data_IF_440859134244
#
_entry.id   IF_440859134244
#
_cell.length_a   1.000
_cell.length_b   1.000
_cell.length_c   1.000
_cell.angle_alpha   90.00
_cell.angle_beta   90.00
_cell.angle_gamma   90.00
#
_symmetry.space_group_name_H-M   'P 1'
#
loop_
_entity.id
_entity.type
_entity.pdbx_description
1 polymer ?
#
# COMPACT_ATOMS: atom_id res chain seq x y z
N UNK A 1 13.57 21.19 -14.38
CA UNK A 1 13.04 20.74 -13.74
C UNK A 1 13.28 19.59 -12.80
N UNK A 2 14.77 20.03 -12.11
CA UNK A 2 15.16 19.19 -10.91
C UNK A 2 14.91 19.84 -9.39
N UNK A 3 14.41 20.92 -9.25
CA UNK A 3 13.93 21.16 -7.99
C UNK A 3 12.85 20.72 -7.35
N UNK A 4 11.59 20.08 -7.93
CA UNK A 4 10.44 19.43 -8.08
C UNK A 4 10.50 18.24 -6.87
N UNK A 5 11.48 17.69 -7.67
CA UNK A 5 12.28 16.43 -6.39
C UNK A 5 12.07 16.17 -5.40
N UNK A 6 12.84 17.31 -4.90
CA UNK A 6 13.31 17.73 -3.43
C UNK A 6 12.27 18.04 -2.32
N UNK A 7 11.14 18.67 -2.94
CA UNK A 7 10.60 19.39 -2.13
C UNK A 7 9.28 18.00 -1.53
N UNK A 8 8.68 17.11 -2.35
CA UNK A 8 8.56 15.58 -1.89
C UNK A 8 9.02 14.75 -0.78
N UNK A 9 10.44 15.07 -0.30
CA UNK A 9 10.67 14.20 1.07
C UNK A 9 11.10 15.30 2.11
N UNK A 10 10.80 16.98 1.75
CA UNK A 10 10.61 18.04 2.51
C UNK A 10 9.51 17.31 3.35
N UNK A 11 8.42 17.86 2.65
CA UNK A 11 6.83 17.66 2.86
C UNK A 11 6.79 16.33 4.13
N UNK A 12 7.75 15.43 3.82
CA UNK A 12 7.36 14.11 4.98
C UNK A 12 8.12 14.48 5.85
N UNK A 13 9.53 15.12 6.02
CA UNK A 13 10.04 15.18 7.09
C UNK A 13 9.10 16.73 8.13
N UNK A 14 8.56 17.78 7.53
CA UNK A 14 8.16 18.12 8.64
C UNK A 14 6.96 17.93 8.91
N UNK A 15 6.25 16.56 8.41
CA UNK A 15 5.19 16.01 9.26
C UNK A 15 5.80 15.47 10.53
N UNK A 16 6.88 14.65 10.11
CA UNK A 16 7.74 14.20 11.16
C UNK A 16 8.48 15.05 12.60
N UNK A 17 8.54 15.73 12.47
CA UNK A 17 9.48 17.03 13.19
C UNK A 17 7.84 17.96 13.81
N UNK A 18 7.12 18.66 13.08
CA UNK A 18 5.79 19.16 13.32
C UNK A 18 4.73 19.10 14.48
N UNK A 19 5.20 17.95 14.73
CA UNK A 19 4.20 17.21 15.50
C UNK A 19 4.35 17.33 16.93
N UNK A 20 5.48 17.84 17.72
CA UNK A 20 5.82 18.13 19.09
C UNK A 20 5.28 19.06 19.85
N UNK A 21 4.64 20.10 19.09
CA UNK A 21 4.28 21.54 19.82
C UNK A 21 2.91 21.15 19.76
N UNK A 22 2.00 20.24 18.39
CA UNK A 22 0.83 20.16 18.65
C UNK A 22 -0.12 19.71 20.03
N UNK A 23 0.73 19.59 20.65
CA UNK A 23 -0.10 18.54 22.09
C UNK A 23 0.32 19.09 23.66
N UNK A 24 0.66 20.55 23.65
CA UNK A 24 1.34 21.07 24.64
C UNK A 24 -0.20 21.67 24.97
N UNK A 25 -1.26 21.51 25.03
CA UNK A 25 -2.41 22.56 25.52
C UNK A 25 -2.29 22.83 27.13
N UNK A 26 -2.12 24.32 27.34
CA UNK A 26 -2.14 24.64 28.53
C UNK A 26 -3.02 24.86 29.52
N UNK A 27 -2.73 24.57 30.74
CA UNK A 27 -3.98 24.44 31.77
C UNK A 27 -3.97 25.34 32.74
N UNK A 28 -5.22 25.86 33.39
CA UNK A 28 -5.09 26.82 34.22
C UNK A 28 -5.65 25.88 36.15
N UNK A 29 -4.21 25.77 36.24
CA UNK A 29 -4.51 25.26 38.01
C UNK A 29 -4.48 26.18 38.77
N UNK A 30 -6.06 25.96 39.82
CA UNK A 30 -6.40 26.90 41.04
C UNK A 30 -5.94 26.23 42.21
N UNK A 31 -5.46 27.17 43.22
CA UNK A 31 -4.30 26.03 44.33
C UNK A 31 -5.67 27.00 45.52
N UNK A 32 -5.64 25.55 46.67
CA UNK A 32 -6.87 26.20 47.85
C UNK A 32 -6.17 27.09 48.58
N UNK A 33 -5.05 27.63 48.40
CA UNK A 33 -4.34 28.68 48.93
C UNK A 33 -5.03 29.76 48.35
N UNK A 34 -5.51 30.02 47.46
CA UNK A 34 -5.98 31.15 46.39
C UNK A 34 -5.22 31.45 45.43
N UNK A 35 -3.71 30.60 45.35
CA UNK A 35 -3.17 30.95 43.60
C UNK A 35 -3.29 30.28 42.54
N UNK A 36 -3.17 30.95 41.57
CA UNK A 36 -3.12 30.51 39.98
C UNK A 36 -1.79 30.11 39.20
N UNK A 37 -1.94 29.00 38.93
CA UNK A 37 -0.78 28.55 38.12
C UNK A 37 -1.00 28.32 36.58
N UNK A 38 -0.31 28.94 35.76
CA UNK A 38 -0.45 28.63 34.39
C UNK A 38 0.63 27.45 33.95
N UNK A 39 0.38 26.91 32.92
CA UNK A 39 1.56 25.96 33.17
C UNK A 39 0.95 24.23 31.79
N UNK A 40 1.88 23.51 31.61
CA UNK A 40 1.67 22.56 30.97
C UNK A 40 1.87 21.33 31.68
N UNK A 41 1.02 20.40 32.06
CA UNK A 41 0.90 19.06 33.01
C UNK A 41 2.18 18.22 32.32
N UNK A 42 3.44 18.04 32.58
CA UNK A 42 4.12 17.60 32.09
C UNK A 42 4.13 16.01 32.70
N UNK A 43 3.91 15.42 33.57
CA UNK A 43 3.42 14.26 34.57
C UNK A 43 2.72 14.46 35.86
N UNK A 44 1.68 13.35 35.83
CA UNK A 44 0.57 13.17 37.01
C UNK A 44 1.01 12.06 37.56
N UNK A 45 1.13 11.93 38.91
CA UNK A 45 1.21 10.67 40.04
C UNK A 45 -0.25 11.06 40.31
N UNK A 46 -0.37 9.39 41.19
CA UNK A 46 -1.51 9.66 42.24
C UNK A 46 -1.88 10.67 43.47
N UNK A 47 -0.65 11.04 43.96
CA UNK A 47 -0.37 12.02 44.62
C UNK A 47 0.17 13.85 44.16
N UNK A 48 0.57 13.49 43.12
CA UNK A 48 1.09 14.81 43.06
C UNK A 48 1.43 15.48 41.12
N UNK A 49 1.73 16.35 40.72
CA UNK A 49 1.48 16.65 39.75
C UNK A 49 2.40 17.62 39.37
N UNK A 50 3.13 17.20 38.45
CA UNK A 50 4.57 18.39 37.83
C UNK A 50 3.96 18.76 36.52
N UNK A 51 4.16 20.58 37.10
CA UNK A 51 3.76 21.48 36.02
C UNK A 51 5.29 22.01 35.67
N UNK A 52 5.37 22.20 33.77
CA UNK A 52 5.91 23.31 33.71
C UNK A 52 5.11 24.84 33.50
N UNK A 53 5.62 26.09 34.08
CA UNK A 53 5.09 27.00 34.14
C UNK A 53 5.47 28.04 32.82
N UNK A 54 5.36 29.28 32.37
CA UNK A 54 5.10 29.87 31.90
C UNK A 54 7.02 30.36 31.42
N UNK A 55 7.60 30.38 32.55
CA UNK A 55 8.89 30.59 33.05
C UNK A 55 9.78 29.84 33.07
N UNK A 56 8.92 28.45 32.08
CA UNK A 56 10.22 27.79 32.06
C UNK A 56 10.71 26.51 33.58
N UNK A 57 10.06 26.92 34.25
CA UNK A 57 10.46 26.16 35.44
C UNK A 57 9.15 24.54 35.70
N UNK A 58 9.31 23.90 36.31
CA UNK A 58 8.98 22.84 36.79
C UNK A 58 8.59 22.48 38.34
N UNK A 59 7.60 22.40 38.99
CA UNK A 59 6.56 22.68 39.71
C UNK A 59 5.79 21.07 40.35
N UNK A 60 6.27 20.83 41.42
CA UNK A 60 5.43 19.70 41.60
C UNK A 60 4.40 19.99 42.42
N UNK A 61 3.03 19.94 42.32
CA UNK A 61 2.10 20.39 43.01
C UNK A 61 1.68 18.89 43.67
N UNK A 62 0.94 18.97 45.01
CA UNK A 62 0.34 17.96 45.30
C UNK A 62 -1.41 18.24 45.32
N UNK A 63 -1.83 17.09 45.45
CA UNK A 63 -3.29 17.35 44.38
C UNK A 63 -4.02 17.34 45.33
N UNK A 64 -4.12 17.28 46.59
CA UNK A 64 -4.53 17.68 48.01
C UNK A 64 -4.52 19.38 48.27
N UNK A 65 -3.74 19.91 47.02
CA UNK A 65 -3.46 21.60 47.91
C UNK A 65 -4.32 22.20 46.24
N UNK A 66 -4.86 21.28 45.43
CA UNK A 66 -5.19 21.76 44.13
C UNK A 66 -7.10 21.78 44.21
N UNK A 67 -7.38 23.02 44.10
CA UNK A 67 -8.55 23.29 44.21
C UNK A 67 -9.63 22.95 42.78
N UNK A 68 -9.46 23.32 41.70
CA UNK A 68 -9.88 23.00 40.55
C UNK A 68 -8.98 23.03 39.06
N UNK A 69 -9.04 22.58 38.30
CA UNK A 69 -8.27 22.61 37.03
C UNK A 69 -9.00 23.19 35.95
N UNK A 70 -8.95 24.33 35.14
CA UNK A 70 -9.75 24.67 34.10
C UNK A 70 -8.88 25.28 32.62
N UNK A 71 -9.20 24.52 31.44
CA UNK A 71 -8.72 24.97 30.54
C UNK A 71 -9.35 26.31 29.65
N UNK A 72 -10.15 27.11 30.65
CA UNK A 72 -9.97 28.45 30.34
C UNK A 72 -9.13 29.19 30.72
N UNK A 73 -8.82 30.75 29.93
CA UNK A 73 -7.96 31.54 30.52
C UNK A 73 -8.53 32.16 31.79
N UNK A 74 -7.66 32.62 32.90
CA UNK A 74 -8.01 33.22 33.72
C UNK A 74 -8.67 34.54 33.20
N UNK A 75 -9.91 35.25 33.74
CA UNK A 75 -10.15 36.32 34.33
C UNK A 75 -9.55 37.40 34.59
N UNK A 76 -9.59 38.50 34.26
CA UNK A 76 -9.03 39.87 34.73
C UNK A 76 -9.22 40.24 36.39
N UNK A 77 -10.35 39.99 36.24
CA UNK A 77 -11.08 40.11 37.88
C UNK A 77 -10.68 38.50 39.06
N UNK A 78 -10.15 37.77 38.37
CA UNK A 78 -10.18 36.21 39.65
C UNK A 78 -8.89 36.47 39.55
N UNK A 79 -7.50 37.00 38.38
CA UNK A 79 -6.39 37.59 39.02
C UNK A 79 -6.21 38.60 40.05
N UNK A 80 -6.83 39.88 40.37
CA UNK A 80 -7.26 40.72 41.31
C UNK A 80 -7.77 40.35 42.48
N UNK A 81 -8.39 39.20 42.70
CA UNK A 81 -9.03 38.61 43.81
C UNK A 81 -8.08 37.22 44.90
N UNK A 82 -7.57 36.91 43.69
CA UNK A 82 -6.10 35.83 44.32
C UNK A 82 -4.93 36.77 44.76
N UNK A 83 -4.47 38.03 44.24
CA UNK A 83 -3.62 39.03 44.71
C UNK A 83 -3.96 39.34 46.28
N UNK A 84 -4.85 40.04 46.34
CA UNK A 84 -5.57 40.01 47.74
C UNK A 84 -5.72 39.39 48.62
N UNK A 85 -6.08 37.92 48.84
CA UNK A 85 -5.94 36.97 49.07
C UNK A 85 -4.68 36.32 50.08
N UNK A 86 -3.92 36.40 49.05
CA UNK A 86 -2.71 36.12 49.03
C UNK A 86 -1.77 36.92 49.99
N UNK A 87 -2.55 38.80 49.91
CA UNK A 87 -1.46 39.26 51.48
C UNK A 87 -2.26 39.28 52.62
N UNK A 88 -3.44 38.60 52.80
CA UNK A 88 -4.32 38.38 53.97
C UNK A 88 -3.76 37.56 54.21
N UNK A 89 -2.71 36.23 53.88
CA UNK A 89 -2.36 34.87 54.46
C UNK A 89 -0.91 35.08 55.32
N UNK A 90 -0.11 36.41 55.01
CA UNK A 90 1.20 36.35 55.48
C UNK A 90 1.39 36.90 56.82
N UNK A 91 0.14 36.91 57.64
CA UNK A 91 0.74 37.44 59.20
C UNK A 91 -0.39 36.53 60.43
N UNK A 92 0.27 34.96 59.94
CA UNK A 92 0.40 34.25 60.89
C UNK A 92 1.82 33.46 60.70
N UNK A 93 2.91 33.69 61.77
CA UNK A 93 3.78 32.45 61.17
C UNK A 93 4.40 32.70 62.75
N UNK A 94 4.41 32.22 63.42
CA UNK A 94 4.77 31.19 64.79
C UNK A 94 5.14 29.78 65.13
N UNK A 95 6.49 29.23 64.56
CA UNK A 95 6.94 27.93 64.32
C UNK A 95 6.78 26.45 65.93
N UNK A 96 6.42 25.38 65.96
CA UNK A 96 6.41 24.51 67.08
C UNK A 96 6.81 23.15 66.13
N UNK A 97 7.99 22.36 67.05
CA UNK A 97 8.74 20.92 66.16
C UNK A 97 7.77 19.66 66.96
N UNK A 98 8.03 18.90 66.85
CA UNK A 98 6.82 17.74 65.81
C UNK A 98 6.75 16.81 66.28
N UNK A 99 5.43 16.10 66.39
CA UNK A 99 5.29 14.86 67.05
C UNK A 99 5.50 14.11 65.84
N UNK A 100 6.56 12.67 66.26
CA UNK A 100 6.32 11.52 65.53
C UNK A 100 4.81 10.75 65.20
N UNK A 101 4.84 10.88 63.61
CA UNK A 101 4.03 9.65 63.35
C UNK A 101 4.11 8.56 62.55
N UNK A 102 4.07 7.65 63.07
CA UNK A 102 4.29 5.97 62.15
C UNK A 102 3.93 5.95 60.78
N UNK A 103 4.93 4.88 60.12
CA UNK A 103 4.97 4.94 58.60
C UNK A 103 3.75 4.59 58.25
N UNK A 104 3.01 5.40 57.15
CA UNK A 104 1.89 5.10 56.29
C UNK A 104 2.04 3.15 56.14
N UNK A 105 0.79 2.94 55.92
CA UNK A 105 0.13 1.84 55.65
C UNK A 105 0.98 1.11 54.57
N UNK A 106 1.49 0.61 53.23
CA UNK A 106 1.60 0.08 52.04
C UNK A 106 0.27 -0.21 51.98
N UNK A 107 -0.39 0.93 51.24
CA UNK A 107 -1.73 0.89 50.25
C UNK A 107 -1.19 0.04 48.77
N UNK A 108 -1.40 -1.24 48.86
CA UNK A 108 -1.39 -1.91 47.21
C UNK A 108 -2.02 -0.76 46.42
N UNK A 109 -1.33 -0.87 45.48
CA UNK A 109 -1.97 0.06 44.12
C UNK A 109 -3.66 -0.52 43.85
N UNK A 110 -4.19 0.73 43.38
CA UNK A 110 -5.25 0.48 43.22
C UNK A 110 -5.79 -0.42 41.77
N UNK A 111 -6.01 -1.65 41.97
CA UNK A 111 -6.40 -2.60 40.85
C UNK A 111 -7.02 -1.69 39.65
N UNK A 112 -6.29 -0.99 38.62
CA UNK A 112 -7.07 -0.55 37.57
C UNK A 112 -7.15 -1.64 36.73
N UNK A 113 -8.58 -2.34 36.39
CA UNK A 113 -8.99 -3.58 35.79
C UNK A 113 -8.15 -3.05 34.24
N UNK A 114 -7.23 -4.12 34.02
CA UNK A 114 -6.93 -3.95 32.43
C UNK A 114 -7.94 -3.79 31.39
N UNK A 115 -7.72 -2.93 31.02
CA UNK A 115 -8.10 -2.75 29.08
C UNK A 115 -8.26 -3.73 28.36
N UNK A 116 -9.59 -4.40 28.33
CA UNK A 116 -9.13 -5.98 27.62
C UNK A 116 -8.46 -5.61 26.42
N UNK A 117 -8.61 -4.20 25.70
CA UNK A 117 -8.22 -4.27 24.90
C UNK A 117 -6.30 -4.01 24.24
N UNK A 118 -5.98 -3.77 25.36
CA UNK A 118 -4.60 -3.32 25.90
C UNK A 118 -3.55 -4.69 26.15
N UNK A 119 -2.49 -4.96 25.23
CA UNK A 119 -1.98 -5.85 25.14
C UNK A 119 -0.62 -5.60 24.95
N UNK A 120 0.53 -6.24 25.63
CA UNK A 120 1.85 -6.50 25.55
C UNK A 120 2.61 -6.43 24.59
N UNK A 121 2.10 -6.36 23.50
CA UNK A 121 3.43 -6.34 21.78
C UNK A 121 4.54 -7.18 22.03
N UNK A 122 5.01 -6.77 22.94
CA UNK A 122 6.49 -7.58 23.08
C UNK A 122 6.80 -9.29 23.62
N UNK A 123 5.42 -9.54 24.27
CA UNK A 123 5.13 -11.06 24.30
C UNK A 123 4.00 -11.73 24.01
N UNK A 124 4.05 -11.23 23.09
CA UNK A 124 2.19 -11.46 22.27
C UNK A 124 2.45 -12.79 21.83
N UNK A 125 1.28 -13.72 21.87
CA UNK A 125 1.63 -14.98 20.91
C UNK A 125 -0.03 -15.60 20.32
N UNK A 126 0.54 -14.76 19.13
CA UNK A 126 -1.13 -15.01 18.67
C UNK A 126 -1.16 -15.06 17.16
N UNK A 127 -2.23 -15.95 16.59
CA UNK A 127 -2.41 -15.54 14.96
C UNK A 127 -3.65 -14.74 14.64
N UNK A 128 -3.56 -13.75 14.01
CA UNK A 128 -4.34 -13.10 13.01
C UNK A 128 -4.58 -14.03 11.78
N UNK A 129 -6.01 -13.75 11.38
CA UNK A 129 -6.50 -13.98 10.02
C UNK A 129 -7.56 -13.09 9.59
N UNK A 130 -6.87 -12.33 8.42
CA UNK A 130 -7.59 -10.92 8.43
C UNK A 130 -8.15 -11.91 7.19
N UNK A 131 -9.12 -11.50 6.40
CA UNK A 131 -10.03 -12.09 5.22
C UNK A 131 -11.26 -10.86 4.95
N UNK A 132 -10.87 -10.23 3.25
CA UNK A 132 -11.32 -9.54 2.83
C UNK A 132 -12.24 -9.47 1.27
N UNK A 133 -12.99 -9.02 1.06
CA UNK A 133 -13.67 -8.95 -0.47
C UNK A 133 -14.20 -7.61 -0.72
N UNK A 134 -13.75 -7.31 -2.03
CA UNK A 134 -13.81 -5.94 -2.17
C UNK A 134 -13.91 -5.82 -3.81
N UNK A 135 -13.67 -4.64 -4.39
CA UNK A 135 -13.81 -4.36 -6.19
C UNK A 135 -12.41 -4.23 -5.82
N UNK A 136 -11.80 -4.43 -7.33
CA UNK A 136 -10.65 -3.72 -7.69
C UNK A 136 -10.26 -3.85 -9.17
N UNK A 137 -8.94 -3.37 -9.91
CA UNK A 137 -8.69 -3.60 -11.17
C UNK A 137 -6.96 -4.34 -11.20
N UNK A 138 -7.22 -5.47 -11.97
CA UNK A 138 -5.62 -6.01 -13.04
C UNK A 138 -5.61 -4.78 -13.51
N UNK A 139 -4.41 -4.62 -14.27
CA UNK A 139 -3.94 -3.43 -15.40
C UNK A 139 -2.79 -4.18 -15.73
N UNK A 140 -2.41 -4.93 -16.66
CA UNK A 140 -1.53 -5.56 -16.72
C UNK A 140 -0.49 -4.34 -18.36
N UNK A 141 0.51 -4.27 -18.10
CA UNK A 141 1.57 -3.65 -19.42
C UNK A 141 1.25 -4.34 -20.47
N UNK A 142 1.93 -5.73 -19.86
CA UNK A 142 2.49 -7.02 -20.86
C UNK A 142 1.83 -7.16 -21.84
N UNK A 143 0.47 -7.05 -22.12
CA UNK A 143 -0.89 -7.51 -22.79
C UNK A 143 -0.80 -6.27 -24.48
N UNK A 144 -0.27 -5.38 -24.06
CA UNK A 144 0.29 -4.22 -25.20
C UNK A 144 1.11 -4.37 -25.25
N UNK A 145 2.72 -4.80 -24.52
CA UNK A 145 3.83 -4.74 -24.99
C UNK A 145 3.95 -4.92 -25.79
N UNK A 146 3.68 -6.36 -26.92
CA UNK A 146 4.19 -6.86 -27.98
C UNK A 146 3.76 -5.95 -29.22
N UNK A 147 2.17 -5.81 -29.10
CA UNK A 147 1.89 -3.89 -30.14
C UNK A 147 2.68 -3.13 -29.93
N UNK A 148 2.80 -2.57 -28.95
CA UNK A 148 3.87 -1.53 -28.68
C UNK A 148 5.06 -1.79 -29.84
N UNK A 149 5.87 -2.69 -29.39
CA UNK A 149 7.12 -3.62 -30.03
C UNK A 149 6.70 -3.63 -31.37
N UNK A 150 6.11 -4.51 -31.61
CA UNK A 150 5.61 -4.47 -33.19
C UNK A 150 5.44 -3.12 -33.79
N UNK A 151 4.84 -2.25 -33.59
CA UNK A 151 4.69 -0.96 -33.69
C UNK A 151 6.10 0.24 -33.93
N UNK A 152 6.80 0.03 -32.86
CA UNK A 152 8.39 0.42 -32.86
C UNK A 152 9.17 -0.20 -34.23
N UNK A 153 9.22 -1.67 -33.93
CA UNK A 153 9.76 -2.33 -35.52
C UNK A 153 9.26 -1.89 -36.88
N UNK A 154 7.80 -1.70 -36.69
CA UNK A 154 7.01 -0.80 -38.34
C UNK A 154 8.09 -0.05 -38.37
N UNK A 155 8.02 1.12 -37.33
CA UNK A 155 8.68 2.23 -37.34
C UNK A 155 10.10 2.60 -38.14
N UNK A 156 10.70 1.57 -37.43
CA UNK A 156 12.14 1.49 -38.27
C UNK A 156 12.77 0.90 -38.99
N UNK A 157 11.60 -0.07 -39.67
CA UNK A 157 11.08 -0.62 -40.95
C UNK A 157 10.41 -0.03 -41.73
N UNK A 158 9.76 1.71 -41.99
CA UNK A 158 9.77 2.02 -42.89
C UNK A 158 8.36 1.77 -43.45
N UNK A 159 7.31 0.93 -41.95
CA UNK A 159 6.36 0.39 -42.37
C UNK A 159 5.25 1.03 -41.65
N UNK A 160 4.23 1.49 -41.77
CA UNK A 160 2.93 1.80 -41.01
C UNK A 160 2.69 1.53 -39.93
N UNK A 161 2.96 1.98 -38.77
CA UNK A 161 2.49 1.85 -37.84
C UNK A 161 1.11 1.38 -37.33
N UNK A 162 1.01 0.55 -35.95
CA UNK A 162 -0.50 0.05 -35.26
C UNK A 162 -0.55 1.72 -34.28
N UNK A 163 -1.65 2.36 -34.25
CA UNK A 163 -1.94 2.88 -33.48
C UNK A 163 -3.03 2.38 -32.39
N UNK A 164 -2.23 2.17 -31.39
CA UNK A 164 -3.07 1.67 -29.76
C UNK A 164 -3.84 2.69 -29.62
N UNK A 165 -4.87 2.41 -29.24
CA UNK A 165 -5.90 3.50 -28.80
C UNK A 165 -6.33 3.16 -27.42
N UNK A 166 -6.52 4.05 -26.17
CA UNK A 166 -6.14 3.96 -25.04
C UNK A 166 -7.20 3.02 -24.56
N UNK A 167 -7.01 2.01 -23.66
CA UNK A 167 -7.37 1.01 -23.74
C UNK A 167 -8.42 1.25 -22.17
N UNK A 168 -9.92 0.37 -22.77
CA UNK A 168 -11.03 1.38 -21.82
C UNK A 168 -10.74 -0.25 -20.83
N UNK A 169 -10.66 0.38 -19.74
CA UNK A 169 -10.82 -0.61 -18.37
C UNK A 169 -11.59 -0.65 -17.17
N UNK A 170 -12.43 -2.22 -16.81
CA UNK A 170 -13.73 -2.57 -16.02
C UNK A 170 -12.76 -2.89 -15.06
N UNK A 171 -13.35 -2.56 -13.96
CA UNK A 171 -12.75 -3.17 -12.58
C UNK A 171 -13.81 -4.34 -12.19
N UNK A 172 -13.28 -5.08 -11.67
CA UNK A 172 -13.35 -7.15 -11.34
C UNK A 172 -13.76 -7.10 -9.46
N UNK A 173 -14.02 -7.79 -9.23
CA UNK A 173 -13.96 -9.12 -8.13
C UNK A 173 -12.98 -9.09 -7.63
N UNK A 174 -12.23 -8.78 -6.12
CA UNK A 174 -10.74 -8.61 -5.13
C UNK A 174 -11.25 -9.11 -4.36
N UNK A 175 -10.21 -10.20 -3.88
CA UNK A 175 -9.88 -11.15 -2.50
C UNK A 175 -8.99 -10.68 -2.21
N UNK A 176 -8.86 -10.67 -0.44
CA UNK A 176 -7.51 -10.62 0.05
C UNK A 176 -7.54 -11.65 1.26
N UNK A 177 -6.56 -12.63 2.03
CA UNK A 177 -6.61 -13.32 3.03
C UNK A 177 -5.37 -13.50 3.69
N UNK A 178 -4.80 -12.88 4.68
CA UNK A 178 -3.52 -12.40 5.73
C UNK A 178 -3.53 -13.13 6.55
N UNK A 179 -2.85 -14.51 6.78
CA UNK A 179 -2.05 -14.73 7.80
C UNK A 179 -1.07 -14.34 8.41
N UNK A 180 -1.35 -13.96 9.90
CA UNK A 180 0.11 -13.72 11.07
C UNK A 180 0.18 -14.33 11.85
N UNK A 181 1.03 -14.72 11.90
CA UNK A 181 1.67 -15.57 13.27
C UNK A 181 2.61 -14.41 14.11
N UNK A 182 2.07 -14.25 15.19
CA UNK A 182 3.01 -13.43 16.42
C UNK A 182 3.82 -14.08 17.37
N UNK A 183 5.29 -14.21 17.30
CA UNK A 183 5.90 -14.85 18.47
C UNK A 183 6.82 -13.42 19.57
N UNK A 184 6.14 -13.11 20.13
CA UNK A 184 7.46 -12.17 20.70
C UNK A 184 7.03 -10.82 20.08
N UNK A 185 8.46 -10.06 19.50
CA UNK A 185 8.76 -9.17 18.75
C UNK A 185 8.93 -9.91 17.48
N UNK A 186 8.75 -10.78 16.51
CA UNK A 186 8.93 -11.39 15.75
C UNK A 186 7.26 -11.84 15.14
N UNK A 187 7.03 -11.38 13.36
CA UNK A 187 5.63 -11.93 13.31
C UNK A 187 5.86 -12.49 11.85
N UNK A 188 5.28 -13.73 11.63
CA UNK A 188 5.43 -14.15 10.45
C UNK A 188 4.24 -14.18 9.90
N UNK A 189 4.22 -13.73 8.61
CA UNK A 189 3.42 -13.21 7.46
C UNK A 189 3.23 -13.67 6.10
N UNK A 190 1.90 -13.91 5.39
CA UNK A 190 1.37 -15.19 4.79
C UNK A 190 0.45 -14.41 4.44
N UNK A 191 0.26 -13.88 2.57
CA UNK A 191 -0.33 -12.73 2.01
C UNK A 191 -1.08 -13.41 1.21
N UNK A 192 -2.28 -13.38 1.20
CA UNK A 192 -2.48 -13.93 -1.11
C UNK A 192 -3.66 -12.86 -0.83
N UNK A 193 -3.60 -12.15 -2.19
CA UNK A 193 -4.76 -11.40 -3.19
C UNK A 193 -4.92 -11.75 -4.18
N UNK A 194 -6.32 -10.97 -4.59
CA UNK A 194 -6.36 -12.04 -6.19
C UNK A 194 -7.36 -10.80 -6.75
N UNK A 195 -7.07 -10.35 -8.05
CA UNK A 195 -7.58 -9.37 -8.37
C UNK A 195 -8.06 -9.59 -10.03
N UNK A 196 -9.49 -9.71 -10.46
CA UNK A 196 -10.23 -9.45 -11.69
C UNK A 196 -10.24 -8.43 -12.40
N UNK A 197 -10.08 -8.15 -13.35
CA UNK A 197 -10.56 -7.14 -14.75
C UNK A 197 -11.14 -7.22 -16.00
N UNK A 198 -11.34 -6.76 -16.54
CA UNK A 198 -11.19 -6.15 -18.50
C UNK A 198 -10.77 -5.40 -18.85
N UNK A 199 -9.89 -6.07 -19.91
CA UNK A 199 -9.60 -4.48 -20.68
C UNK A 199 -10.32 -4.53 -21.96
N UNK A 200 -10.92 -3.64 -22.59
CA UNK A 200 -10.90 -3.39 -23.86
C UNK A 200 -9.80 -2.62 -25.05
N UNK A 201 -9.61 -3.24 -25.91
CA UNK A 201 -8.37 -2.86 -26.73
C UNK A 201 -8.86 -2.58 -28.00
N UNK A 202 -8.24 -1.68 -28.51
CA UNK A 202 -8.66 -1.57 -29.71
C UNK A 202 -6.81 -0.60 -30.93
N UNK A 203 -6.83 -1.61 -31.69
CA UNK A 203 -5.70 -1.20 -32.74
C UNK A 203 -5.91 -0.45 -34.30
N UNK A 204 -5.60 0.33 -34.06
CA UNK A 204 -5.46 0.88 -36.28
C UNK A 204 -4.29 1.18 -36.44
N UNK A 205 -4.09 0.04 -37.99
CA UNK A 205 -3.05 0.30 -38.60
C UNK A 205 -3.29 0.92 -39.94
N UNK A 206 -3.58 2.18 -40.18
CA UNK A 206 -4.15 2.90 -41.62
C UNK A 206 -3.08 4.04 -42.04
N UNK A 207 -3.12 3.18 -43.32
CA UNK A 207 -2.16 4.40 -44.70
C UNK A 207 -2.88 5.48 -44.92
N UNK A 208 -4.33 5.11 -45.10
CA UNK A 208 -4.73 6.39 -45.55
C UNK A 208 -7.14 5.51 -45.21
N UNK A 209 -7.76 6.70 -45.31
CA UNK A 209 -8.90 6.31 -44.97
C UNK A 209 -9.54 5.32 -45.92
N UNK A 210 -9.44 5.08 -46.89
CA UNK A 210 -9.46 3.68 -47.68
C UNK A 210 -8.82 2.34 -47.26
N UNK A 211 -7.63 2.48 -46.80
CA UNK A 211 -6.88 1.74 -46.46
C UNK A 211 -6.65 1.29 -45.07
N UNK A 212 -7.55 0.70 -44.16
CA UNK A 212 -6.99 0.17 -42.50
C UNK A 212 -7.02 -1.14 -42.19
N UNK A 213 -6.78 -1.39 -41.25
CA UNK A 213 -6.40 -2.18 -40.79
C UNK A 213 -7.21 -2.04 -39.19
N UNK A 214 -8.35 -2.60 -38.37
CA UNK A 214 -8.62 -2.23 -37.26
C UNK A 214 -8.37 -3.77 -36.73
N UNK A 215 -8.56 -3.45 -35.26
CA UNK A 215 -8.89 -4.70 -34.46
C UNK A 215 -9.20 -4.42 -33.07
N UNK A 216 -10.67 -5.20 -32.69
CA UNK A 216 -11.06 -4.51 -31.33
C UNK A 216 -11.17 -6.21 -30.45
N UNK A 217 -11.13 -5.57 -29.20
CA UNK A 217 -11.47 -7.29 -28.45
C UNK A 217 -11.49 -6.68 -26.97
N UNK A 218 -11.50 -8.01 -26.07
CA UNK A 218 -11.65 -7.37 -24.53
C UNK A 218 -10.88 -8.89 -24.19
N UNK A 219 -10.15 -8.01 -23.27
CA UNK A 219 -8.87 -9.78 -22.54
C UNK A 219 -9.64 -9.44 -21.23
N UNK A 220 -10.07 -10.55 -20.61
CA UNK A 220 -10.39 -10.85 -19.26
C UNK A 220 -9.05 -11.41 -18.55
N UNK A 221 -8.75 -10.53 -17.43
CA UNK A 221 -7.52 -10.29 -16.95
C UNK A 221 -7.66 -10.84 -15.24
N UNK A 222 -7.02 -12.09 -14.90
CA UNK A 222 -6.66 -11.81 -13.61
C UNK A 222 -5.34 -11.90 -13.04
N UNK A 223 -5.41 -11.89 -11.67
CA UNK A 223 -4.01 -11.67 -10.72
C UNK A 223 -4.07 -12.71 -9.42
N UNK A 224 -3.01 -13.40 -8.88
CA UNK A 224 -2.72 -13.67 -7.84
C UNK A 224 -1.57 -13.06 -7.60
N UNK A 225 -1.34 -12.81 -6.06
CA UNK A 225 -0.53 -12.52 -5.34
C UNK A 225 -0.18 -13.35 -4.05
N UNK A 226 0.68 -14.01 -3.62
CA UNK A 226 1.20 -14.42 -2.91
C UNK A 226 2.68 -13.72 -1.95
N UNK A 227 2.36 -13.63 -0.79
CA UNK A 227 3.69 -13.38 0.35
C UNK A 227 3.79 -13.45 1.26
N UNK A 228 4.89 -14.53 1.41
CA UNK A 228 5.39 -14.46 2.65
C UNK A 228 6.55 -13.28 3.36
N UNK A 229 6.40 -13.02 4.23
CA UNK A 229 7.12 -12.40 5.30
C UNK A 229 7.68 -12.32 6.37
N UNK A 230 8.50 -11.57 7.08
CA UNK A 230 9.14 -11.80 8.20
C UNK A 230 8.88 -10.47 8.95
N UNK A 231 8.66 -9.95 9.79
CA UNK A 231 8.73 -8.72 10.41
C UNK A 231 9.42 -8.64 11.67
N UNK A 232 10.19 -7.49 12.61
CA UNK A 232 10.03 -7.71 13.95
C UNK A 232 10.16 -6.14 14.24
N UNK A 233 9.27 -6.03 15.54
CA UNK A 233 8.83 -4.90 15.98
C UNK A 233 9.75 -4.41 16.93
N UNK A 234 10.60 -3.60 16.34
CA UNK A 234 11.54 -2.34 16.26
C UNK A 234 10.85 -1.64 17.40
N UNK A 235 10.20 -0.80 17.55
CA UNK A 235 9.83 0.19 17.90
C UNK A 235 8.08 -0.08 18.38
N UNK A 236 7.47 0.13 19.60
CA UNK A 236 6.02 0.27 20.21
C UNK A 236 6.07 0.76 21.76
N UNK A 237 4.78 1.38 21.07
CA UNK A 237 4.10 2.33 22.71
C UNK A 237 2.75 2.11 22.67
N UNK A 238 1.87 2.48 23.24
CA UNK A 238 0.80 2.26 23.27
C UNK A 238 -0.39 2.56 22.30
N UNK A 239 0.47 3.38 21.50
CA UNK A 239 -0.10 3.91 20.59
C UNK A 239 -0.12 3.70 18.89
N UNK A 240 1.43 2.95 19.11
CA UNK A 240 2.30 2.82 17.65
C UNK A 240 2.58 1.67 17.78
N UNK A 241 3.09 1.21 17.27
CA UNK A 241 3.98 -0.32 16.63
C UNK A 241 4.55 0.36 15.36
N UNK A 242 5.90 0.41 14.80
CA UNK A 242 6.96 0.42 14.18
C UNK A 242 7.81 -1.48 13.91
N UNK A 243 7.65 -1.95 12.57
CA UNK A 243 8.14 -3.19 12.26
C UNK A 243 8.88 -3.11 10.98
N UNK A 244 10.09 -2.87 10.78
CA UNK A 244 10.72 -3.22 9.76
C UNK A 244 10.14 -4.94 8.78
N UNK A 245 10.63 -5.38 7.92
CA UNK A 245 9.93 -6.54 7.14
C UNK A 245 11.10 -6.78 6.24
N UNK A 246 10.66 -8.12 5.85
CA UNK A 246 11.65 -8.37 4.50
C UNK A 246 10.65 -9.59 4.12
N UNK A 247 10.42 -9.67 2.87
CA UNK A 247 9.52 -10.54 2.51
C UNK A 247 9.99 -11.19 0.78
N UNK A 248 8.63 -12.24 0.38
CA UNK A 248 9.44 -13.35 -0.82
C UNK A 248 8.17 -13.29 -1.40
N UNK A 249 8.05 -12.63 -2.74
CA UNK A 249 6.43 -12.33 -3.33
C UNK A 249 6.15 -13.78 -4.46
N UNK A 250 5.00 -14.08 -5.16
CA UNK A 250 5.25 -14.78 -5.93
C UNK A 250 3.89 -13.98 -6.77
N UNK A 251 3.84 -13.87 -7.87
CA UNK A 251 2.66 -13.23 -8.88
C UNK A 251 2.06 -14.15 -9.99
N UNK A 252 0.98 -14.40 -10.47
CA UNK A 252 0.93 -15.07 -11.19
C UNK A 252 -0.36 -13.77 -11.95
N UNK A 253 0.00 -13.46 -13.22
CA UNK A 253 -1.12 -13.00 -13.78
C UNK A 253 -1.70 -13.49 -15.08
N UNK A 254 -2.79 -13.72 -15.41
CA UNK A 254 -3.66 -14.60 -16.48
C UNK A 254 -4.34 -13.25 -17.15
N UNK A 255 -4.03 -13.25 -18.51
CA UNK A 255 -5.42 -12.70 -19.87
C UNK A 255 -5.67 -13.35 -21.05
N UNK A 256 -6.59 -13.18 -21.37
CA UNK A 256 -7.22 -14.25 -22.52
C UNK A 256 -8.54 -13.67 -23.14
N UNK A 257 -8.14 -13.18 -24.23
CA UNK A 257 -9.70 -12.75 -25.17
C UNK A 257 -10.18 -14.27 -25.77
N UNK A 258 -11.50 -14.36 -25.69
CA UNK A 258 -12.29 -15.55 -26.59
C UNK A 258 -11.95 -15.05 -27.69
N UNK A 259 -12.67 -13.99 -28.27
CA UNK A 259 -12.60 -13.52 -29.92
C UNK A 259 -12.66 -12.10 -30.04
N UNK A 260 -11.58 -11.54 -30.46
CA UNK A 260 -10.69 -10.25 -30.76
C UNK A 260 -11.50 -10.36 -32.14
N UNK A 261 -11.83 -9.24 -32.70
CA UNK A 261 -12.48 -8.95 -34.25
C UNK A 261 -11.71 -8.01 -35.07
N UNK A 262 -10.89 -8.44 -36.09
CA UNK A 262 -10.43 -7.12 -37.13
C UNK A 262 -11.20 -6.84 -38.53
N UNK A 263 -11.44 -5.93 -39.07
CA UNK A 263 -11.52 -5.36 -40.08
C UNK A 263 -10.26 -4.92 -40.88
N UNK A 264 -10.84 -5.64 -42.21
CA UNK A 264 -9.39 -4.69 -43.18
C UNK A 264 -9.79 -4.51 -44.33
N UNK A 265 -10.17 -3.17 -44.74
CA UNK A 265 -10.56 -2.33 -45.39
C UNK A 265 -9.22 -2.20 -46.42
N UNK A 266 -9.22 -2.42 -48.20
CA UNK A 266 -8.57 -1.81 -49.15
C UNK A 266 -9.52 -1.74 -50.22
N UNK A 267 -8.70 0.04 -50.40
CA UNK A 267 -9.75 0.84 -51.50
C UNK A 267 -10.90 0.82 -51.34
N UNK A 268 -11.39 0.82 -50.01
CA UNK A 268 -13.00 1.22 -49.77
C UNK A 268 -13.56 -0.16 -49.53
N UNK A 269 -12.83 -1.36 -49.74
CA UNK A 269 -14.39 -2.35 -49.96
C UNK A 269 -13.65 -3.21 -48.24
N UNK A 270 -14.75 -3.79 -47.70
CA UNK A 270 -13.70 -5.23 -47.01
C UNK A 270 -13.38 -6.35 -47.35
N UNK A 271 -11.89 -6.68 -47.08
CA UNK A 271 -10.95 -7.44 -48.24
C UNK A 271 -11.03 -8.69 -46.81
N UNK A 272 -10.56 -8.41 -45.79
CA UNK A 272 -10.35 -9.48 -44.67
C UNK A 272 -11.51 -8.89 -43.34
N UNK A 273 -11.85 -10.12 -42.59
CA UNK A 273 -12.53 -9.96 -41.47
C UNK A 273 -11.75 -11.42 -40.38
N UNK A 274 -10.31 -10.85 -40.06
CA UNK A 274 -10.09 -11.72 -39.34
C UNK A 274 -10.39 -11.94 -37.75
N UNK A 275 -10.30 -12.71 -37.24
CA UNK A 275 -10.37 -13.32 -35.81
C UNK A 275 -9.26 -13.83 -35.08
N UNK A 276 -8.93 -13.20 -33.79
CA UNK A 276 -7.94 -12.90 -32.85
C UNK A 276 -8.33 -13.78 -31.73
N UNK A 277 -7.38 -14.93 -31.00
CA UNK A 277 -7.98 -14.86 -29.90
C UNK A 277 -5.94 -14.97 -28.97
N UNK A 278 -5.79 -14.04 -27.79
CA UNK A 278 -4.97 -13.34 -26.95
C UNK A 278 -4.75 -14.71 -25.83
N UNK A 279 -3.78 -15.26 -25.66
CA UNK A 279 -2.79 -15.86 -24.52
C UNK A 279 -2.23 -15.19 -23.87
N UNK A 280 -2.29 -14.72 -22.87
CA UNK A 280 -0.88 -14.33 -21.41
C UNK A 280 -0.62 -14.99 -20.44
N UNK A 281 -0.13 -15.37 -20.44
CA UNK A 281 0.45 -16.33 -18.65
C UNK A 281 2.21 -15.24 -18.17
N UNK A 282 1.35 -14.89 -17.00
CA UNK A 282 2.56 -14.17 -16.26
C UNK A 282 3.42 -15.02 -14.88
N UNK A 283 4.43 -15.28 -14.49
CA UNK A 283 4.49 -15.67 -13.38
C UNK A 283 6.22 -14.94 -12.81
N UNK A 284 6.00 -13.99 -11.45
CA UNK A 284 6.63 -13.10 -11.02
C UNK A 284 6.95 -13.67 -10.13
N UNK A 285 8.50 -13.43 -9.93
CA UNK A 285 8.55 -13.89 -8.25
C UNK A 285 10.11 -13.12 -7.54
N UNK A 286 10.19 -12.56 -6.47
CA UNK A 286 11.75 -12.25 -6.07
C UNK A 286 11.30 -11.97 -4.72
N UNK A 287 12.15 -11.10 -4.31
CA UNK A 287 12.32 -10.55 -2.58
C UNK A 287 11.28 -9.09 -2.42
N UNK A 288 11.30 -8.83 -1.60
CA UNK A 288 10.78 -7.54 -0.95
C UNK A 288 11.58 -6.95 0.25
N UNK A 289 11.41 -5.57 0.85
CA UNK A 289 11.85 -4.91 1.55
C UNK A 289 10.70 -4.01 2.28
N UNK A 290 10.60 -4.20 3.31
CA UNK A 290 9.34 -3.34 3.72
C UNK A 290 9.50 -2.42 5.34
N UNK A 291 8.15 -1.58 5.66
CA UNK A 291 7.91 -1.43 6.69
C UNK A 291 5.99 -1.51 7.37
N UNK A 292 5.94 -2.33 8.16
CA UNK A 292 4.70 -2.29 8.71
C UNK A 292 4.60 -1.36 9.93
N UNK A 293 3.55 -0.41 9.57
CA UNK A 293 3.32 0.69 10.71
C UNK A 293 1.56 0.24 11.29
N UNK A 294 1.53 0.28 12.35
CA UNK A 294 0.17 0.14 13.34
C UNK A 294 -0.21 1.48 13.80
N UNK A 295 -1.11 2.36 14.01
CA UNK A 295 -1.10 3.40 14.38
C UNK A 295 -2.76 3.31 15.44
N UNK A 296 -2.83 3.30 16.63
CA UNK A 296 -4.04 2.67 17.67
C UNK A 296 -4.65 4.67 18.13
N UNK A 297 -5.48 4.48 17.98
CA UNK A 297 -6.62 5.76 17.62
C UNK A 297 -7.54 5.27 18.93
N UNK A 298 -8.10 5.52 20.00
CA UNK A 298 -8.38 5.38 21.25
C UNK A 298 -8.45 3.72 21.72
N UNK A 299 -9.31 2.89 22.49
CA UNK A 299 -9.02 1.42 22.54
C UNK A 299 -9.24 0.85 21.23
N UNK A 300 -9.73 1.52 20.31
CA UNK A 300 -10.72 0.32 19.21
C UNK A 300 -10.22 1.06 18.03
N UNK A 301 -9.94 1.41 17.41
CA UNK A 301 -9.99 1.82 16.14
C UNK A 301 -7.66 1.10 15.63
N UNK A 302 -8.02 0.79 14.86
CA UNK A 302 -6.22 0.66 14.44
C UNK A 302 -6.22 0.30 13.17
N UNK A 303 -5.32 1.67 12.53
CA UNK A 303 -4.76 1.82 11.10
C UNK A 303 -3.24 0.95 11.24
N UNK A 304 -3.59 0.41 9.83
CA UNK A 304 -2.36 -0.55 9.40
C UNK A 304 -1.71 -0.64 8.03
N UNK A 305 -0.75 -0.10 8.28
CA UNK A 305 -0.14 0.45 7.25
C UNK A 305 1.17 -0.04 6.89
N UNK A 306 1.41 -0.59 5.68
CA UNK A 306 2.52 -1.75 5.28
C UNK A 306 2.89 -1.55 3.85
N UNK A 307 4.43 -1.19 3.66
CA UNK A 307 4.80 -0.31 2.55
C UNK A 307 5.86 -1.86 2.37
N UNK A 308 5.87 -1.94 1.27
CA UNK A 308 6.58 -2.90 0.18
C UNK A 308 7.28 -2.60 -1.00
N UNK A 309 8.84 -2.46 -1.00
CA UNK A 309 9.37 -2.52 -2.30
C UNK A 309 9.52 -3.79 -2.84
N UNK A 310 9.20 -3.84 -4.25
CA UNK A 310 9.56 -4.90 -4.57
C UNK A 310 10.23 -5.15 -5.57
N UNK A 311 11.32 -6.29 -5.90
CA UNK A 311 12.39 -6.85 -6.49
C UNK A 311 12.04 -8.13 -7.44
N UNK A 312 11.47 -8.39 -8.57
CA UNK A 312 10.61 -9.36 -8.99
C UNK A 312 11.67 -9.93 -10.14
N UNK A 313 11.58 -11.28 -10.63
CA UNK A 313 11.97 -11.41 -11.93
C UNK A 313 10.88 -12.67 -12.48
N UNK A 314 10.94 -12.84 -13.55
CA UNK A 314 10.13 -14.28 -14.09
C UNK A 314 9.66 -13.92 -15.55
N UNK A 315 8.68 -14.54 -15.93
CA UNK A 315 8.53 -14.62 -17.80
C UNK A 315 6.89 -14.07 -17.93
N UNK A 316 6.94 -13.84 -19.02
CA UNK A 316 5.69 -14.12 -19.36
C UNK A 316 5.33 -15.04 -20.91
N UNK A 317 4.61 -15.41 -21.19
CA UNK A 317 4.35 -16.52 -22.38
C UNK A 317 3.13 -16.26 -22.87
N UNK A 318 2.95 -15.50 -24.03
CA UNK A 318 2.01 -14.83 -24.68
C UNK A 318 2.20 -15.69 -26.11
N UNK A 319 0.82 -16.08 -26.57
CA UNK A 319 0.01 -16.74 -27.88
C UNK A 319 -0.67 -15.69 -28.41
N UNK A 320 -0.49 -15.28 -29.68
CA UNK A 320 -1.86 -14.72 -30.10
C UNK A 320 -2.47 -15.92 -31.59
N UNK A 321 -3.53 -16.58 -31.56
CA UNK A 321 -3.82 -17.14 -32.82
C UNK A 321 -4.78 -16.28 -33.44
N UNK A 322 -4.48 -16.50 -34.67
CA UNK A 322 -5.10 -15.72 -36.00
C UNK A 322 -5.74 -16.58 -37.36
N UNK A 323 -6.99 -16.37 -37.28
CA UNK A 323 -7.83 -16.80 -38.42
C UNK A 323 -8.47 -15.88 -39.59
N UNK A 324 -8.01 -15.83 -40.77
CA UNK A 324 -8.82 -14.85 -41.58
C UNK A 324 -9.49 -15.79 -42.55
N UNK A 325 -10.94 -15.90 -42.72
CA UNK A 325 -11.75 -16.44 -44.04
C UNK A 325 -11.78 -15.98 -45.45
N UNK A 326 -10.77 -14.95 -45.49
CA UNK A 326 -11.12 -14.02 -46.68
C UNK A 326 -9.96 -13.62 -47.68
N UNK A 327 -8.45 -13.72 -47.14
CA UNK A 327 -7.43 -14.07 -47.52
C UNK A 327 -6.75 -14.61 -48.56
N UNK A 328 -7.77 -14.62 -50.10
CA UNK A 328 -7.37 -14.62 -51.88
C UNK A 328 -7.03 -16.55 -51.28
N UNK A 329 -7.52 -17.66 -50.24
CA UNK A 329 -6.92 -18.92 -50.26
C UNK A 329 -7.90 -19.66 -48.95
N UNK A 330 -7.43 -21.00 -48.93
CA UNK A 330 -7.95 -21.48 -47.65
C UNK A 330 -7.60 -21.15 -46.51
N UNK A 331 -8.62 -20.47 -45.79
CA UNK A 331 -8.35 -19.96 -44.02
C UNK A 331 -6.83 -20.01 -43.88
N UNK A 332 -6.38 -18.72 -43.91
CA UNK A 332 -4.87 -18.21 -43.24
C UNK A 332 -5.07 -18.46 -42.59
N UNK A 333 -3.96 -19.20 -41.20
CA UNK A 333 -4.24 -19.33 -39.82
C UNK A 333 -2.97 -19.37 -39.48
N UNK A 334 -2.14 -18.48 -38.65
CA UNK A 334 -1.31 -17.99 -37.91
C UNK A 334 -1.14 -18.52 -36.40
N UNK A 335 -0.15 -18.94 -36.56
CA UNK A 335 -0.06 -18.38 -34.16
C UNK A 335 1.18 -17.84 -34.07
N UNK A 336 1.32 -16.95 -33.47
CA UNK A 336 2.64 -16.08 -32.85
C UNK A 336 2.54 -16.66 -31.15
N UNK A 337 4.00 -16.84 -31.18
CA UNK A 337 4.35 -17.05 -29.59
C UNK A 337 5.22 -16.35 -29.13
N UNK A 338 5.79 -15.89 -27.93
CA UNK A 338 6.45 -14.87 -27.04
C UNK A 338 6.79 -15.02 -25.90
N UNK A 339 7.88 -15.61 -25.66
CA UNK A 339 8.66 -15.86 -24.31
C UNK A 339 9.81 -14.62 -24.06
N UNK A 340 8.94 -14.03 -22.95
CA UNK A 340 9.52 -12.50 -22.31
C UNK A 340 10.36 -12.85 -20.91
N UNK A 341 11.56 -12.81 -20.69
CA UNK A 341 12.01 -12.88 -19.28
C UNK A 341 12.17 -11.12 -19.11
N UNK A 342 11.62 -11.10 -17.90
CA UNK A 342 11.38 -10.13 -16.89
C UNK A 342 12.36 -9.76 -15.25
N UNK A 343 12.62 -8.44 -15.29
CA UNK A 343 13.22 -7.70 -14.45
C UNK A 343 11.80 -6.55 -14.10
N UNK A 344 11.68 -7.14 -12.89
CA UNK A 344 10.44 -6.27 -12.44
C UNK A 344 10.82 -5.43 -11.33
N UNK A 345 10.42 -3.95 -10.91
CA UNK A 345 10.82 -3.59 -9.83
C UNK A 345 9.45 -2.35 -9.75
N UNK A 346 9.20 -2.24 -8.29
CA UNK A 346 7.87 -1.43 -7.79
C UNK A 346 7.74 -1.62 -6.34
N UNK A 347 6.54 -1.45 -6.01
CA UNK A 347 6.18 -1.07 -4.68
C UNK A 347 4.56 -1.55 -4.24
N UNK A 348 4.27 -2.27 -3.02
CA UNK A 348 3.07 -2.21 -2.59
C UNK A 348 2.46 -1.41 -1.61
N UNK A 349 1.57 -0.82 -1.59
CA UNK A 349 1.08 -0.18 -0.60
C UNK A 349 -0.34 -1.23 0.45
N UNK A 350 -0.18 -1.32 1.44
CA UNK A 350 -1.04 -1.97 1.99
C UNK A 350 -1.67 -0.81 3.03
N UNK A 351 -3.11 -0.70 3.50
CA UNK A 351 -3.43 0.38 4.00
C UNK A 351 -5.22 -0.74 5.06
N UNK A 352 -5.54 -0.73 6.21
CA UNK A 352 -6.09 -1.13 6.71
C UNK A 352 -6.63 -0.31 7.77
N UNK A 353 -7.55 0.39 7.89
CA UNK A 353 -8.66 1.08 9.04
C UNK A 353 -9.69 0.02 9.49
N UNK A 354 -8.70 -0.91 10.96
CA UNK A 354 -9.72 -2.02 11.64
C UNK A 354 -10.69 -1.59 12.64
N UNK A 355 -11.60 -1.48 13.09
CA UNK A 355 -12.22 -1.20 13.87
C UNK A 355 -12.78 -2.66 15.03
N UNK A 356 -12.06 -2.49 16.58
CA UNK A 356 -11.91 -3.87 17.59
C UNK A 356 -13.71 -4.20 17.94
N UNK A 357 -14.31 -4.67 17.15
CA UNK A 357 -15.55 -5.13 17.89
C UNK A 357 -15.37 -5.90 19.30
N UNK A 358 -14.37 -6.89 19.47
CA UNK A 358 -14.44 -7.29 20.39
C UNK A 358 -12.31 -7.55 20.78
N UNK A 359 -12.10 -7.62 21.83
CA UNK A 359 -10.93 -8.42 21.82
C UNK A 359 -10.26 -9.36 20.78
N UNK A 360 -11.06 -10.36 20.26
CA UNK A 360 -10.31 -10.75 19.30
C UNK A 360 -11.03 -10.68 17.95
N UNK A 361 -11.79 -10.21 17.78
CA UNK A 361 -12.89 -10.01 16.48
C UNK A 361 -12.62 -8.74 16.14
N UNK A 362 -11.99 -8.46 15.04
CA UNK A 362 -12.22 -6.76 14.00
C UNK A 362 -13.06 -6.34 12.54
N UNK A 363 -13.75 -5.98 12.04
CA UNK A 363 -13.99 -5.58 10.91
C UNK A 363 -12.89 -4.25 10.34
N UNK A 364 -12.62 -4.36 9.06
CA UNK A 364 -12.31 -2.93 8.52
C UNK A 364 -12.44 -2.88 6.84
N UNK A 365 -12.35 -1.77 7.06
CA UNK A 365 -12.20 -1.19 5.11
C UNK A 365 -10.55 -1.13 4.84
N UNK A 366 -10.26 -1.35 3.63
CA UNK A 366 -8.57 -0.80 3.21
C UNK A 366 -8.90 -0.93 1.86
N UNK A 367 -7.04 -1.13 1.61
CA UNK A 367 -7.19 -0.30 0.11
C UNK A 367 -5.84 -1.47 -0.03
N UNK A 368 -5.57 -1.96 -1.05
CA UNK A 368 -3.85 -2.45 -1.86
C UNK A 368 -4.01 -1.82 -3.13
N UNK A 369 -2.80 -1.50 -3.16
CA UNK A 369 -2.11 -1.01 -4.29
C UNK A 369 -0.94 -1.68 -4.31
N UNK A 370 -0.73 -1.96 -5.95
CA UNK A 370 0.45 -2.70 -6.34
C UNK A 370 1.00 -2.22 -7.30
N UNK A 371 2.41 -1.89 -8.10
CA UNK A 371 2.41 -1.10 -8.93
C UNK A 371 4.52 -0.98 -9.53
N UNK A 372 4.76 -1.80 -10.68
CA UNK A 372 5.71 -2.23 -10.71
C UNK A 372 5.95 -1.91 -12.59
N UNK A 373 7.46 -1.74 -12.69
CA UNK A 373 7.96 -1.60 -13.78
C UNK A 373 8.56 -2.92 -14.40
N UNK A 374 8.37 -3.19 -15.53
CA UNK A 374 9.24 -3.84 -16.32
C UNK A 374 10.15 -3.55 -17.22
N UNK A 375 11.38 -4.26 -17.37
CA UNK A 375 12.34 -4.12 -17.81
C UNK A 375 12.47 -5.66 -18.70
N UNK A 376 13.18 -6.05 -19.92
CA UNK A 376 12.86 -7.05 -20.79
C UNK A 376 14.77 -7.08 -20.28
N UNK A 377 15.08 -8.49 -19.85
CA UNK A 377 15.97 -9.59 -19.93
C UNK A 377 16.48 -10.12 -21.40
N UNK A 378 15.02 -10.76 -21.71
CA UNK A 378 14.77 -11.56 -23.34
C UNK A 378 14.18 -11.58 -23.63
N UNK A 379 13.88 -11.72 -24.73
CA UNK A 379 12.63 -11.95 -26.11
C UNK A 379 12.93 -12.89 -27.02
N UNK A 380 12.20 -13.92 -26.91
CA UNK A 380 12.04 -14.75 -27.99
C UNK A 380 10.89 -14.79 -28.76
N UNK A 381 10.69 -14.82 -30.19
CA UNK A 381 9.79 -14.87 -30.49
C UNK A 381 9.66 -16.32 -31.93
N UNK A 382 8.21 -16.81 -31.86
CA UNK A 382 8.08 -17.87 -32.35
C UNK A 382 6.87 -17.77 -33.51
N UNK A 383 6.53 -17.57 -34.79
CA UNK A 383 5.71 -17.17 -35.77
C UNK A 383 5.23 -18.87 -36.53
N UNK A 384 4.39 -18.98 -36.52
CA UNK A 384 4.04 -20.55 -37.14
C UNK A 384 3.02 -19.87 -37.85
N UNK A 385 3.62 -19.86 -39.11
CA UNK A 385 2.47 -19.56 -40.55
C UNK A 385 1.62 -21.28 -41.56
N UNK A 386 0.77 -21.64 -41.45
CA UNK A 386 0.21 -22.24 -41.89
C UNK A 386 0.58 -22.91 -43.41
N UNK A 387 0.90 -21.62 -43.90
CA UNK A 387 1.38 -22.05 -45.45
C UNK A 387 3.31 -22.21 -45.23
N UNK A 388 3.97 -23.43 -45.25
CA UNK A 388 5.38 -23.91 -44.81
C UNK A 388 6.41 -23.05 -45.91
N UNK A 389 6.97 -21.94 -45.18
CA UNK A 389 8.10 -21.90 -45.70
C UNK A 389 8.75 -22.43 -46.84
N UNK A 390 8.85 -21.80 -47.85
CA UNK A 390 9.32 -21.95 -49.94
C UNK A 390 10.61 -21.10 -49.28
N UNK A 391 11.48 -20.33 -48.32
CA UNK A 391 12.22 -19.26 -48.25
C UNK A 391 12.65 -18.81 -46.90
N UNK A 392 13.50 -19.60 -46.67
CA UNK A 392 14.12 -19.36 -45.23
C UNK A 392 14.79 -18.40 -45.65
N UNK A 393 15.14 -17.41 -44.83
CA UNK A 393 15.73 -16.26 -44.09
C UNK A 393 17.19 -16.37 -44.71
N UNK A 394 18.38 -15.72 -44.69
CA UNK A 394 19.54 -15.86 -44.42
C UNK A 394 19.64 -15.32 -42.99
N UNK A 395 20.96 -16.58 -42.82
CA UNK A 395 20.74 -16.57 -40.81
C UNK A 395 21.26 -15.27 -40.25
N UNK A 396 21.99 -14.40 -41.28
CA UNK A 396 22.71 -12.77 -40.96
C UNK A 396 21.16 -11.89 -40.73
N UNK A 397 20.25 -11.65 -41.69
CA UNK A 397 19.02 -10.90 -42.02
C UNK A 397 18.03 -11.24 -40.18
N UNK A 398 17.69 -12.65 -40.07
CA UNK A 398 17.43 -13.26 -38.78
C UNK A 398 17.98 -12.60 -37.21
N UNK A 399 19.13 -12.55 -37.47
CA UNK A 399 19.93 -12.30 -36.37
C UNK A 399 20.02 -10.64 -36.04
N UNK A 400 19.60 -10.18 -37.26
CA UNK A 400 19.80 -8.47 -37.28
C UNK A 400 18.40 -8.29 -36.84
N UNK A 401 17.28 -8.94 -37.13
CA UNK A 401 16.02 -8.96 -37.14
C UNK A 401 15.86 -8.91 -35.33
N UNK A 402 16.42 -9.95 -34.91
CA UNK A 402 15.78 -10.18 -33.71
C UNK A 402 16.35 -9.43 -32.65
N UNK A 403 18.10 -9.00 -32.86
CA UNK A 403 18.92 -7.80 -32.34
C UNK A 403 18.14 -6.40 -32.69
N UNK A 404 17.10 -6.19 -33.54
CA UNK A 404 16.22 -4.90 -33.34
C UNK A 404 15.32 -4.95 -32.91
N UNK A 405 14.12 -6.51 -32.55
CA UNK A 405 13.10 -6.71 -32.04
C UNK A 405 13.62 -6.75 -30.62
N UNK A 406 14.76 -6.81 -29.87
CA UNK A 406 15.21 -6.93 -28.65
C UNK A 406 15.47 -5.77 -28.11
N UNK A 407 16.12 -4.71 -29.00
CA UNK A 407 16.48 -3.37 -28.96
C UNK A 407 14.77 -1.95 -28.72
N UNK A 408 14.25 -3.05 -29.57
CA UNK A 408 12.98 -2.01 -29.84
C UNK A 408 12.27 -2.20 -28.50
N UNK A 409 12.19 -3.39 -27.73
CA UNK A 409 11.13 -4.34 -26.95
C UNK A 409 12.17 -3.12 -25.86
N UNK A 410 13.33 -3.45 -25.48
CA UNK A 410 14.01 -3.06 -24.61
C UNK A 410 13.86 -1.41 -23.95
N UNK A 411 13.70 -0.52 -25.26
CA UNK A 411 13.28 0.76 -25.15
C UNK A 411 11.80 1.19 -24.92
N UNK A 412 10.78 0.16 -24.54
CA UNK A 412 9.68 0.46 -24.31
C UNK A 412 9.81 0.05 -22.19
N UNK A 413 8.87 1.41 -22.06
CA UNK A 413 8.09 0.81 -20.38
C UNK A 413 6.87 0.43 -20.87
N UNK A 414 7.30 -0.88 -19.70
CA UNK A 414 5.65 -1.60 -19.30
C UNK A 414 5.55 -1.38 -17.96
N UNK A 415 4.51 -0.91 -17.32
CA UNK A 415 3.89 -0.95 -16.33
C UNK A 415 3.11 -1.37 -15.32
N UNK A 416 2.98 -2.27 -14.39
CA UNK A 416 1.54 -2.90 -14.66
C UNK A 416 1.25 -2.83 -12.95
N UNK A 417 -0.46 -2.57 -13.05
CA UNK A 417 -0.64 -2.11 -11.55
C UNK A 417 -1.73 -2.40 -11.38
N UNK A 418 -2.39 -3.12 -10.16
CA UNK A 418 -3.24 -3.98 -9.23
C UNK A 418 -3.93 -2.66 -8.01
N UNK A 419 -4.91 -2.85 -7.89
CA UNK A 419 -5.64 -1.57 -6.94
C UNK A 419 -6.90 -2.54 -6.40
N UNK A 420 -7.20 -2.28 -5.23
CA UNK A 420 -8.69 -2.63 -4.85
C UNK A 420 -9.18 -1.91 -3.48
N UNK A 421 -10.57 -1.64 -3.54
CA UNK A 421 -10.75 -1.57 -2.53
C UNK A 421 -11.50 -2.62 -1.37
N UNK A 422 -11.68 -2.81 -0.23
CA UNK A 422 -12.08 -4.44 -0.07
C UNK A 422 -12.54 -3.59 1.82
N UNK A 423 -13.75 -4.74 2.06
CA UNK A 423 -14.17 -4.79 3.35
C UNK A 423 -13.94 -5.74 3.74
N UNK A 424 -13.57 -6.19 5.28
CA UNK A 424 -13.06 -7.52 5.82
C UNK A 424 -13.77 -7.53 7.11
N UNK A 425 -13.55 -8.80 7.36
CA UNK A 425 -12.90 -9.35 9.05
C UNK A 425 -11.72 -9.67 9.34
N UNK A 426 -11.62 -9.27 10.90
CA UNK A 426 -10.43 -10.23 11.22
C UNK A 426 -10.64 -10.83 12.44
N UNK A 427 -10.08 -12.15 12.61
CA UNK A 427 -9.93 -12.98 14.01
C UNK A 427 -8.63 -12.97 14.52
N UNK A 428 -8.79 -12.45 15.84
CA UNK A 428 -7.37 -13.16 16.63
C UNK A 428 -7.70 -14.31 17.28
N UNK A 429 -6.56 -15.33 17.58
CA UNK A 429 -6.67 -16.48 18.24
C UNK A 429 -5.16 -16.01 18.91
N UNK A 430 -5.46 -16.49 20.77
CA UNK A 430 -4.45 -16.13 21.31
C UNK A 430 -4.11 -17.38 22.26
N UNK A 431 -2.36 -18.03 21.60
CA UNK A 431 -1.71 -19.10 22.61
C UNK A 431 -1.09 -18.80 23.77
N UNK A 432 -1.92 -18.20 25.05
CA UNK A 432 -1.33 -18.17 26.07
C UNK A 432 -2.08 -17.53 26.91
N UNK A 433 -2.45 -17.95 28.05
CA UNK A 433 -3.30 -17.12 29.44
C UNK A 433 -1.76 -16.56 29.80
N UNK A 434 -1.46 -15.66 29.80
CA UNK A 434 -0.29 -14.94 31.03
C UNK A 434 -0.85 -15.18 32.34
N UNK A 435 -0.75 -16.21 33.55
CA UNK A 435 -0.35 -16.45 34.56
C UNK A 435 0.91 -15.42 35.03
#
# INVERSE_FOLDING_TARGET
MKVWKKIRYLTFLLILWGGQDLFAEKQTIYLRNGQILRGEIIQQAPTTLKVRLEDGTVKELIKKQIQRISFREPSAKELKEAEEKAKQAEVEKTPEPPPEVAAPPKEEPPFIPANPFDMDRTKRKDLEIWAGLGYGSYAPSTEQYWEKATSQIALLFGSVPQTIKNPSRERGPSRSLSIVYNWRRFAFGLHGNHFEGKTHFETLQSSNPLNYNEVTGSLSEKQSILKADLSFLALTNARFDLSPSLGYSQIWGKSSDGKGLGIGVYDGAIISTPTYQYSYLEHLRGPSVGLKTTIRINERWENRIELHYLMLTGNQFGSIKFADPFAGGPSSTATQSNNVSWQAKGFQISYKLAYRYTPTLSFWVGFQYFDWKYSVGSLDLDIQTGDALTNPQPIELLVLEQTLIRSAAASLSANSRSTSVELGAAKRFEFGKGN
#
